data_IF_027023417951
#
_entry.id   IF_027023417951
#
_cell.length_a   1.000
_cell.length_b   1.000
_cell.length_c   1.000
_cell.angle_alpha   90.00
_cell.angle_beta   90.00
_cell.angle_gamma   90.00
#
_symmetry.space_group_name_H-M   'P 1'
#
loop_
_entity.id
_entity.type
_entity.pdbx_description
1 polymer ?
#
# COMPACT_ATOMS: atom_id res chain seq x y z
N UNK A 1 -11.66 40.00 -1.27
CA UNK A 1 -10.48 38.99 -1.09
C UNK A 1 -10.72 37.45 -0.88
N UNK A 2 -10.70 36.68 -1.83
CA UNK A 2 -11.97 35.06 -1.86
C UNK A 2 -10.67 34.60 -1.27
N UNK A 3 -10.90 33.57 0.35
CA UNK A 3 -10.48 32.66 0.98
C UNK A 3 -10.49 31.70 0.21
N UNK A 4 -8.82 31.26 -0.09
CA UNK A 4 -8.51 29.80 -0.08
C UNK A 4 -8.48 28.69 0.42
N UNK A 5 -10.14 28.22 0.53
CA UNK A 5 -10.87 27.19 1.30
C UNK A 5 -10.11 25.91 0.39
N UNK A 6 -8.50 25.78 0.72
CA UNK A 6 -8.20 24.19 0.09
C UNK A 6 -8.91 22.84 0.57
N UNK A 7 -9.80 22.39 0.18
CA UNK A 7 -10.78 21.31 0.56
C UNK A 7 -9.52 20.61 0.11
N UNK A 8 -9.37 19.97 1.51
CA UNK A 8 -8.68 18.85 1.86
C UNK A 8 -9.50 17.83 1.36
N UNK A 9 -8.66 17.45 -0.02
CA UNK A 9 -9.35 15.96 -0.60
C UNK A 9 -8.77 15.05 0.75
N UNK A 10 -9.74 14.19 0.92
CA UNK A 10 -9.33 12.94 1.72
C UNK A 10 -8.47 12.45 1.21
N UNK A 11 -6.95 12.14 2.02
CA UNK A 11 -6.04 10.80 1.32
C UNK A 11 -6.47 9.57 2.06
N UNK A 12 -7.33 9.51 2.95
CA UNK A 12 -7.96 8.25 3.34
C UNK A 12 -9.70 7.96 3.00
N UNK A 13 -9.99 7.02 1.75
CA UNK A 13 -11.16 7.09 1.32
C UNK A 13 -11.26 5.49 2.17
N UNK A 14 -12.55 5.38 2.40
CA UNK A 14 -13.51 3.66 2.14
C UNK A 14 -14.00 3.88 1.17
N UNK A 15 -13.67 2.99 1.05
CA UNK A 15 -14.76 2.15 -0.18
C UNK A 15 -16.05 1.07 0.47
N UNK A 16 -17.00 1.66 -0.42
CA UNK A 16 -18.41 0.99 -0.14
C UNK A 16 -17.92 -0.44 -0.10
N UNK A 17 -18.41 -1.40 1.14
CA UNK A 17 -19.10 -2.87 1.17
C UNK A 17 -20.03 -3.01 0.15
N UNK A 18 -19.31 -3.67 -0.91
CA UNK A 18 -19.84 -4.03 -2.16
C UNK A 18 -20.59 -5.46 -2.32
N UNK A 19 -20.10 -6.28 -1.14
CA UNK A 19 -21.34 -7.36 -1.05
C UNK A 19 -21.99 -7.78 -0.09
N UNK A 20 -21.90 -7.20 1.02
CA UNK A 20 -22.72 -7.09 2.27
C UNK A 20 -22.01 -6.43 3.01
N UNK A 21 -23.56 -5.77 3.84
CA UNK A 21 -23.30 -4.46 4.48
C UNK A 21 -22.28 -5.16 6.11
N UNK A 22 -21.53 -4.15 6.16
CA UNK A 22 -20.75 -4.44 7.29
C UNK A 22 -21.69 -4.42 8.80
N UNK A 23 -21.43 -5.21 9.93
CA UNK A 23 -22.38 -4.74 10.96
C UNK A 23 -21.71 -3.25 11.80
N UNK A 24 -22.71 -2.70 12.06
CA UNK A 24 -22.24 -1.32 12.86
C UNK A 24 -21.07 -1.28 13.75
N UNK A 25 -21.15 -2.06 14.38
CA UNK A 25 -19.77 -2.12 15.11
C UNK A 25 -18.88 -1.91 14.21
N UNK A 26 -18.38 -2.53 13.97
CA UNK A 26 -17.32 -2.50 12.46
C UNK A 26 -16.92 -1.20 11.48
N UNK A 27 -18.35 -0.85 11.10
CA UNK A 27 -18.14 0.15 10.23
C UNK A 27 -17.87 1.81 11.13
N UNK A 28 -18.67 1.49 12.42
CA UNK A 28 -18.01 2.32 13.27
C UNK A 28 -16.64 2.60 13.71
N UNK A 29 -16.14 1.30 14.20
CA UNK A 29 -14.52 1.22 13.99
C UNK A 29 -13.70 1.44 13.64
N UNK A 30 -14.01 1.33 12.05
CA UNK A 30 -13.32 1.74 10.84
C UNK A 30 -13.38 3.25 9.94
N UNK A 31 -14.41 3.56 10.58
CA UNK A 31 -14.48 5.04 10.23
C UNK A 31 -13.74 5.51 11.25
N UNK A 32 -13.84 5.60 12.48
CA UNK A 32 -12.64 5.81 13.71
C UNK A 32 -11.23 5.94 12.87
N UNK A 33 -10.78 4.25 12.67
CA UNK A 33 -9.22 4.23 12.38
C UNK A 33 -8.73 5.16 11.16
N UNK A 34 -9.92 5.38 10.17
CA UNK A 34 -9.44 5.89 9.16
C UNK A 34 -9.12 7.70 8.92
N UNK A 35 -9.90 7.91 10.03
CA UNK A 35 -9.82 9.16 10.45
C UNK A 35 -8.63 9.50 11.35
N UNK A 36 -8.54 8.76 12.16
CA UNK A 36 -6.69 8.67 12.80
C UNK A 36 -5.74 8.42 11.88
N UNK A 37 -6.07 7.74 10.70
CA UNK A 37 -4.92 6.93 9.65
C UNK A 37 -4.94 8.76 8.93
N UNK A 38 -5.94 9.03 8.66
CA UNK A 38 -6.09 10.38 8.29
C UNK A 38 -5.58 11.92 9.09
N UNK A 39 -5.32 11.67 10.47
CA UNK A 39 -4.82 12.51 10.91
C UNK A 39 -3.48 12.40 11.17
N UNK A 40 -3.24 11.03 11.02
CA UNK A 40 -1.66 10.70 11.16
C UNK A 40 -0.50 10.90 10.06
N UNK A 41 -1.44 10.74 8.71
CA UNK A 41 -0.40 11.19 7.21
C UNK A 41 0.37 12.37 7.24
N UNK A 42 -0.24 13.39 7.90
CA UNK A 42 0.89 14.72 7.86
C UNK A 42 2.19 14.43 8.30
N UNK A 43 2.11 13.38 9.83
CA UNK A 43 3.13 12.80 10.02
C UNK A 43 4.28 12.11 9.68
N UNK A 44 4.06 11.12 8.81
CA UNK A 44 4.55 10.50 7.97
C UNK A 44 4.65 11.10 6.93
N UNK A 45 4.28 12.11 6.22
CA UNK A 45 4.61 12.86 5.24
C UNK A 45 5.66 13.60 5.65
N UNK A 46 6.17 14.44 7.01
CA UNK A 46 6.94 14.99 7.38
C UNK A 46 8.06 14.39 7.38
N UNK A 47 7.76 12.90 7.99
CA UNK A 47 8.80 12.48 8.41
C UNK A 47 9.88 11.50 7.32
N UNK A 48 9.18 11.41 5.90
CA UNK A 48 9.64 10.54 4.76
C UNK A 48 9.89 12.05 4.09
N UNK A 49 9.54 13.33 4.20
CA UNK A 49 9.86 14.42 3.53
C UNK A 49 9.23 14.57 2.04
N UNK A 50 8.23 13.64 1.97
CA UNK A 50 6.95 13.58 0.54
C UNK A 50 6.09 13.10 0.95
N UNK A 51 5.26 13.18 0.31
CA UNK A 51 3.77 13.16 0.41
C UNK A 51 3.50 11.64 -0.06
N UNK A 52 3.10 10.79 1.16
CA UNK A 52 2.28 10.05 0.88
C UNK A 52 1.31 9.67 -0.28
N UNK A 53 1.28 8.59 -0.49
CA UNK A 53 0.05 8.37 -1.49
C UNK A 53 -1.05 8.23 -0.97
N UNK A 54 -2.72 8.61 -1.84
CA UNK A 54 -3.88 8.46 -1.18
C UNK A 54 -3.83 6.76 -0.20
N UNK A 55 -4.56 6.62 0.50
CA UNK A 55 -5.34 5.50 1.08
C UNK A 55 -6.67 4.98 0.58
N UNK A 56 -6.87 3.40 0.30
CA UNK A 56 -8.25 3.19 -0.42
C UNK A 56 -8.05 2.17 0.93
N UNK A 57 -9.07 2.53 1.87
CA UNK A 57 -9.54 1.36 2.85
C UNK A 57 -10.51 0.50 2.39
N UNK A 58 -10.06 -0.81 1.82
CA UNK A 58 -11.05 -1.78 1.45
C UNK A 58 -11.72 -2.54 2.48
N UNK A 59 -13.42 -2.48 2.84
CA UNK A 59 -13.91 -3.30 3.73
C UNK A 59 -14.18 -5.06 3.08
N UNK A 60 -12.96 -5.85 3.38
CA UNK A 60 -12.45 -7.34 3.02
C UNK A 60 -10.77 -7.68 3.71
N UNK A 61 -11.68 -8.58 4.21
CA UNK A 61 -9.78 -9.50 3.82
C UNK A 61 -9.24 -10.08 2.93
N UNK A 62 -8.21 -9.56 2.67
CA UNK A 62 -7.31 -10.63 1.17
C UNK A 62 -6.71 -11.81 1.92
N UNK A 63 -6.93 -12.39 0.72
CA UNK A 63 -6.47 -13.39 1.09
C UNK A 63 -5.23 -14.32 0.24
N UNK A 64 -4.61 -14.99 0.33
CA UNK A 64 -3.51 -15.29 -0.16
C UNK A 64 -3.78 -17.06 -0.53
N UNK A 65 -3.70 -17.84 -1.53
CA UNK A 65 -3.99 -19.03 -1.76
C UNK A 65 -3.14 -19.80 -0.51
N UNK A 66 -3.47 -20.88 0.29
CA UNK A 66 -2.67 -21.53 1.16
C UNK A 66 -2.22 -21.35 2.32
N UNK A 67 -2.49 -19.66 2.46
CA UNK A 67 -2.00 -19.32 4.26
C UNK A 67 -3.26 -18.27 4.52
N UNK A 68 -3.54 -18.45 5.71
CA UNK A 68 -4.40 -17.64 6.51
C UNK A 68 -4.18 -16.32 6.83
N UNK A 69 -2.90 -16.18 6.63
CA UNK A 69 -2.23 -14.65 6.85
C UNK A 69 -2.81 -13.56 6.04
N UNK A 70 -3.27 -12.41 7.03
CA UNK A 70 -3.71 -11.12 6.33
C UNK A 70 -2.52 -10.36 5.73
N UNK A 71 -2.75 -10.52 4.47
CA UNK A 71 -2.69 -9.15 3.55
C UNK A 71 -3.00 -7.99 4.15
N UNK A 72 -1.99 -7.06 4.55
CA UNK A 72 -2.13 -5.57 5.39
C UNK A 72 -2.82 -4.73 4.81
N UNK A 73 -1.91 -4.43 3.36
CA UNK A 73 -1.85 -3.24 2.79
C UNK A 73 -1.50 -4.06 1.15
N UNK A 74 -1.72 -3.18 -0.02
CA UNK A 74 -1.15 -3.43 -1.34
C UNK A 74 -1.23 -2.08 -2.09
N UNK A 75 0.16 -2.15 -2.82
CA UNK A 75 -0.27 -0.66 -3.90
C UNK A 75 -1.50 -1.02 -4.75
N UNK A 76 -2.01 -0.41 -5.40
CA UNK A 76 -3.15 -0.02 -6.62
C UNK A 76 -2.98 0.91 -7.59
N UNK A 77 -3.82 0.99 -8.48
CA UNK A 77 -3.69 1.84 -9.65
C UNK A 77 -5.05 2.14 -9.37
N UNK A 78 -5.16 3.53 -9.16
CA UNK A 78 -6.79 3.95 -9.27
C UNK A 78 -7.20 5.17 -10.30
N UNK A 79 -7.91 5.06 -11.04
CA UNK A 79 -8.51 6.54 -12.18
C UNK A 79 -9.48 7.31 -11.30
N UNK A 80 -8.62 8.74 -11.52
CA UNK A 80 -9.54 9.45 -10.94
C UNK A 80 -9.44 11.04 -12.26
N UNK A 81 -11.35 11.14 -12.78
CA UNK A 81 -11.06 12.09 -13.66
C UNK A 81 -10.35 12.12 -14.71
N UNK A 82 -10.27 10.37 -15.23
CA UNK A 82 -8.97 10.19 -16.36
C UNK A 82 -7.77 10.06 -16.31
N UNK A 83 -7.39 10.33 -14.91
CA UNK A 83 -5.90 9.87 -14.58
C UNK A 83 -5.81 9.19 -13.70
N UNK A 84 -4.72 7.99 -14.01
CA UNK A 84 -4.46 7.15 -12.76
C UNK A 84 -3.22 7.51 -12.47
N UNK A 85 -3.92 6.97 -10.91
CA UNK A 85 -2.61 7.84 -9.60
C UNK A 85 -2.79 6.12 -8.73
N UNK A 86 -1.30 6.14 -8.67
CA UNK A 86 -0.85 4.94 -7.52
C UNK A 86 -1.39 5.12 -6.09
N UNK A 87 -2.02 4.33 -5.21
CA UNK A 87 -2.89 4.33 -3.80
C UNK A 87 -2.47 3.45 -3.41
N UNK A 88 -2.33 3.37 -2.00
CA UNK A 88 -2.33 1.85 -1.31
C UNK A 88 -3.56 1.57 -1.01
N UNK A 89 -4.00 0.64 -1.37
CA UNK A 89 -5.18 -0.14 -1.07
C UNK A 89 -4.59 -0.85 0.55
N UNK A 90 -5.50 -0.34 1.66
CA UNK A 90 -5.23 -0.84 3.50
C UNK A 90 -6.40 -1.81 3.55
N UNK A 91 -6.30 -2.89 3.89
CA UNK A 91 -7.31 -3.94 3.85
C UNK A 91 -8.08 -3.64 5.67
N UNK A 92 -9.30 -3.50 5.54
CA UNK A 92 -10.39 -2.71 6.97
C UNK A 92 -9.90 -4.26 8.27
N UNK A 93 -9.67 -5.02 8.45
CA UNK A 93 -9.27 -5.99 9.27
C UNK A 93 -8.11 -5.41 9.76
N UNK A 94 -6.72 -5.30 8.81
CA UNK A 94 -5.44 -4.90 9.56
C UNK A 94 -5.52 -3.70 9.95
N UNK A 95 -6.39 -2.52 9.37
CA UNK A 95 -6.88 -0.72 10.04
C UNK A 95 -7.13 -1.37 11.28
N UNK A 96 -7.91 -2.03 11.37
CA UNK A 96 -8.81 -2.34 13.01
C UNK A 96 -7.80 -3.04 13.55
N UNK A 97 -7.84 -4.06 13.44
CA UNK A 97 -6.35 -4.50 14.67
C UNK A 97 -5.26 -4.02 14.56
N UNK A 98 -4.52 -3.61 13.90
CA UNK A 98 -3.63 -2.13 13.90
C UNK A 98 -3.57 -0.62 14.71
N UNK A 99 -4.93 -0.40 15.08
CA UNK A 99 -5.81 0.68 15.62
C UNK A 99 -4.81 0.77 17.00
N UNK A 100 -4.37 0.11 17.99
CA UNK A 100 -3.25 0.05 19.08
C UNK A 100 -2.17 -0.29 19.66
N UNK A 101 -1.80 -0.47 17.91
CA UNK A 101 -0.10 -0.84 17.54
C UNK A 101 0.44 0.36 16.60
N UNK A 102 0.59 1.46 16.98
CA UNK A 102 0.66 2.59 16.06
C UNK A 102 2.06 2.53 15.03
N UNK A 103 3.21 1.79 16.07
CA UNK A 103 4.37 1.73 15.59
C UNK A 103 4.43 0.33 14.52
N UNK A 104 3.46 -0.57 14.76
CA UNK A 104 3.37 -1.58 13.66
C UNK A 104 2.60 -1.15 12.37
N UNK A 105 1.78 -0.18 12.42
CA UNK A 105 0.72 0.82 11.73
C UNK A 105 2.30 1.42 10.77
N UNK A 106 2.26 2.53 11.70
CA UNK A 106 3.88 3.15 10.46
C UNK A 106 5.24 1.69 10.02
N UNK A 107 5.05 0.88 10.53
CA UNK A 107 5.88 -0.32 9.65
C UNK A 107 5.20 -0.68 8.24
N UNK A 108 4.31 -0.88 8.54
CA UNK A 108 3.35 -1.33 7.41
C UNK A 108 2.97 -0.64 6.09
N UNK A 109 2.71 0.80 6.80
CA UNK A 109 2.91 1.78 5.80
C UNK A 109 3.64 2.36 5.14
N UNK A 110 5.25 2.08 6.48
CA UNK A 110 6.54 2.48 5.53
C UNK A 110 7.36 1.43 4.71
N UNK A 111 6.68 -0.06 4.53
CA UNK A 111 6.99 -0.91 3.51
C UNK A 111 6.19 -0.65 2.17
N UNK A 112 5.09 -0.59 2.54
CA UNK A 112 3.91 -0.12 1.23
C UNK A 112 4.82 1.45 0.25
N UNK A 113 5.20 2.00 1.41
CA UNK A 113 5.62 3.18 0.71
C UNK A 113 7.33 2.74 -0.24
N UNK A 114 7.63 1.69 0.20
CA UNK A 114 8.90 1.71 -0.50
C UNK A 114 8.16 1.00 -1.93
N UNK A 115 7.41 0.16 -2.22
CA UNK A 115 6.59 -0.34 -3.18
C UNK A 115 6.08 0.76 -4.14
N UNK A 116 5.48 1.98 -3.22
CA UNK A 116 4.77 2.89 -4.05
C UNK A 116 6.16 4.07 -4.89
N UNK A 117 7.72 3.43 -3.76
CA UNK A 117 8.88 4.83 -4.50
C UNK A 117 9.38 4.05 -6.05
N UNK A 118 9.21 2.43 -5.80
CA UNK A 118 9.89 1.19 -6.97
C UNK A 118 8.64 1.28 -8.04
N UNK A 119 7.39 1.79 -8.02
CA UNK A 119 6.33 1.42 -8.99
C UNK A 119 6.34 2.73 -9.85
N UNK A 120 6.82 3.87 -8.93
CA UNK A 120 6.49 4.96 -9.55
C UNK A 120 8.07 5.09 -10.48
N UNK A 121 9.26 4.67 -9.69
CA UNK A 121 10.50 4.66 -10.39
C UNK A 121 10.28 4.06 -12.49
N UNK A 122 9.52 2.38 -11.79
CA UNK A 122 9.31 1.77 -13.13
C UNK A 122 8.71 2.56 -13.84
N UNK A 123 7.29 2.93 -14.06
CA UNK A 123 6.45 3.86 -14.73
C UNK A 123 7.56 4.74 -15.08
N UNK A 124 7.85 5.86 -14.22
CA UNK A 124 8.84 6.90 -14.77
C UNK A 124 10.51 6.65 -16.39
N UNK A 125 10.95 5.10 -15.58
CA UNK A 125 11.98 4.57 -16.52
C UNK A 125 10.96 4.24 -17.51
N UNK A 126 10.03 3.56 -17.60
CA UNK A 126 9.03 2.53 -19.13
C UNK A 126 8.70 4.21 -20.10
N UNK A 127 8.08 5.05 -19.39
CA UNK A 127 8.15 6.91 -20.46
C UNK A 127 9.45 6.73 -21.07
N UNK A 128 10.53 6.93 -20.12
CA UNK A 128 11.48 7.47 -20.59
C UNK A 128 12.16 6.59 -21.51
N UNK A 129 11.77 5.45 -21.72
CA UNK A 129 11.89 4.85 -23.14
C UNK A 129 11.12 4.87 -24.37
N UNK A 130 10.31 5.81 -24.27
CA UNK A 130 9.05 5.83 -24.82
C UNK A 130 7.71 4.94 -25.45
N UNK A 131 7.85 3.84 -24.50
CA UNK A 131 7.03 2.65 -24.29
C UNK A 131 5.43 3.65 -24.55
N UNK A 132 4.52 3.12 -25.26
CA UNK A 132 3.22 3.33 -24.86
C UNK A 132 2.50 3.35 -23.78
N UNK A 133 1.28 3.99 -23.35
CA UNK A 133 0.06 4.68 -22.19
C UNK A 133 -0.16 3.28 -21.78
N UNK A 134 0.30 1.95 -21.99
CA UNK A 134 -0.08 0.77 -21.65
C UNK A 134 1.15 0.38 -20.83
N UNK A 135 1.13 0.33 -19.79
CA UNK A 135 1.73 -0.91 -18.81
C UNK A 135 0.98 -1.93 -18.31
N UNK A 136 1.34 -3.27 -18.41
CA UNK A 136 1.26 -4.31 -17.34
C UNK A 136 2.43 -4.81 -16.28
N UNK A 137 1.88 -4.69 -15.25
CA UNK A 137 2.91 -4.78 -14.15
C UNK A 137 2.09 -5.97 -13.61
N UNK A 138 0.98 -6.85 -14.50
CA UNK A 138 0.82 -8.25 -13.80
C UNK A 138 1.76 -9.42 -13.46
N UNK A 139 1.94 -9.91 -12.18
CA UNK A 139 2.74 -11.09 -12.18
C UNK A 139 1.86 -12.21 -12.98
N UNK A 140 2.81 -13.38 -13.88
CA UNK A 140 1.85 -14.74 -14.39
C UNK A 140 0.83 -15.19 -13.30
N UNK A 141 -0.14 -15.54 -13.78
CA UNK A 141 -0.97 -16.48 -13.38
C UNK A 141 -0.48 -17.80 -12.01
N UNK A 142 0.36 -18.52 -13.37
CA UNK A 142 0.99 -19.42 -12.18
C UNK A 142 1.87 -19.38 -10.90
N UNK A 143 2.06 -17.90 -10.18
CA UNK A 143 2.76 -16.95 -9.35
C UNK A 143 1.51 -16.91 -8.13
N UNK A 144 0.50 -16.65 -8.80
CA UNK A 144 -0.79 -16.52 -7.73
C UNK A 144 -1.63 -17.89 -7.09
N UNK A 145 -0.67 -18.76 -7.23
CA UNK A 145 -0.77 -20.32 -6.84
C UNK A 145 -0.16 -20.84 -5.25
N UNK A 146 0.44 -19.72 -4.90
CA UNK A 146 1.45 -19.71 -3.70
C UNK A 146 1.91 -18.65 -2.87
N UNK A 147 1.64 -18.53 -1.20
CA UNK A 147 2.04 -17.47 -0.51
C UNK A 147 3.03 -17.15 -0.95
N UNK A 148 4.30 -18.44 -1.03
CA UNK A 148 5.63 -17.74 -0.90
C UNK A 148 6.24 -16.52 -2.33
N UNK A 149 5.25 -17.40 -3.21
CA UNK A 149 5.55 -16.90 -4.19
C UNK A 149 5.68 -15.23 -4.29
N UNK A 150 4.09 -14.83 -3.38
CA UNK A 150 3.74 -13.61 -3.03
C UNK A 150 4.55 -12.71 -2.66
N UNK A 151 5.30 -13.17 -1.46
CA UNK A 151 6.39 -12.71 -0.26
C UNK A 151 7.53 -12.50 -0.93
N UNK A 152 7.77 -13.43 -2.38
CA UNK A 152 9.01 -13.08 -3.45
C UNK A 152 9.33 -11.99 -4.40
N UNK A 153 8.07 -12.20 -4.48
CA UNK A 153 7.57 -10.94 -5.35
C UNK A 153 7.43 -9.05 -4.72
N UNK A 154 6.80 -9.33 -3.77
CA UNK A 154 6.84 -8.56 -2.68
C UNK A 154 8.43 -7.93 -2.67
N UNK A 155 8.74 -8.59 -1.69
CA UNK A 155 10.64 -8.12 -1.05
C UNK A 155 11.32 -7.92 -3.02
N UNK A 156 10.73 -9.11 -3.73
CA UNK A 156 11.48 -7.82 -4.94
C UNK A 156 11.13 -6.67 -5.46
N UNK A 157 10.00 -6.14 -4.63
CA UNK A 157 8.95 -5.19 -5.64
C UNK A 157 9.61 -3.96 -4.93
N UNK A 158 10.75 -3.59 -3.96
CA UNK A 158 10.95 -2.63 -3.23
C UNK A 158 12.25 -1.75 -3.84
N UNK A 159 12.29 -0.80 -3.86
CA UNK A 159 14.08 -0.20 -3.34
C UNK A 159 14.68 -0.39 -2.41
N UNK A 160 16.09 -0.41 -2.45
CA UNK A 160 16.96 -0.06 -0.80
C UNK A 160 16.38 0.77 0.10
N UNK A 161 16.57 0.74 1.15
CA UNK A 161 15.80 1.10 2.04
C UNK A 161 16.33 2.79 2.51
N UNK A 162 17.66 2.80 2.11
CA UNK A 162 18.52 3.61 2.50
C UNK A 162 18.28 5.00 1.77
N UNK A 163 18.02 6.09 1.96
CA UNK A 163 17.69 7.39 1.14
C UNK A 163 16.24 7.39 0.98
N UNK A 164 15.20 6.71 1.19
CA UNK A 164 13.87 6.16 1.27
C UNK A 164 13.60 6.23 3.00
N UNK A 165 13.97 5.64 3.59
CA UNK A 165 13.21 5.72 5.45
C UNK A 165 14.10 6.43 6.39
N UNK A 166 13.78 6.72 7.37
CA UNK A 166 14.67 6.89 8.38
C UNK A 166 14.89 5.60 9.11
N UNK A 167 16.11 5.38 9.81
CA UNK A 167 16.17 4.72 10.47
C UNK A 167 15.30 4.01 11.45
N UNK A 168 14.01 5.29 12.05
CA UNK A 168 13.26 4.65 13.03
C UNK A 168 12.00 3.67 12.14
N UNK A 169 11.88 4.28 10.93
CA UNK A 169 10.77 3.33 10.29
C UNK A 169 11.29 2.44 9.77
N UNK A 170 12.64 2.30 9.37
CA UNK A 170 13.22 0.91 8.85
C UNK A 170 12.91 -0.09 9.93
N UNK A 171 13.21 0.37 11.20
CA UNK A 171 13.25 -0.66 11.98
C UNK A 171 11.97 -0.81 12.44
N UNK A 172 10.48 -0.22 12.36
CA UNK A 172 9.52 -0.28 12.22
C UNK A 172 8.94 -1.61 10.99
N UNK A 173 9.61 -1.28 9.82
CA UNK A 173 9.02 -1.99 9.15
C UNK A 173 9.49 -3.22 9.28
N UNK A 174 10.75 -3.49 9.34
CA UNK A 174 11.53 -4.86 9.95
C UNK A 174 10.88 -5.75 10.90
N UNK A 175 10.04 -4.75 11.91
CA UNK A 175 9.00 -5.58 12.66
C UNK A 175 7.91 -6.25 12.80
N UNK A 176 7.65 -5.33 11.53
CA UNK A 176 6.17 -4.96 10.87
C UNK A 176 6.16 -6.41 9.74
N UNK A 177 7.68 -6.93 9.28
CA UNK A 177 7.68 -8.00 8.42
C UNK A 177 8.00 -9.54 9.02
N UNK A 178 8.34 -9.17 10.44
CA UNK A 178 8.70 -10.28 11.32
C UNK A 178 7.17 -11.05 11.73
N UNK A 179 6.88 -12.12 11.07
CA UNK A 179 5.73 -12.89 10.92
C UNK A 179 5.93 -13.98 11.89
N UNK A 180 6.97 -14.48 13.07
CA UNK A 180 7.56 -15.08 13.36
C UNK A 180 7.19 -14.28 14.64
N UNK A 181 7.01 -13.49 15.05
CA UNK A 181 6.95 -12.66 16.14
C UNK A 181 5.78 -12.98 16.99
N UNK A 182 5.43 -12.57 18.56
CA UNK A 182 4.57 -12.71 19.37
C UNK A 182 3.25 -11.64 19.03
N UNK A 183 3.95 -10.64 18.15
CA UNK A 183 3.12 -9.23 17.82
C UNK A 183 2.35 -9.85 16.72
N UNK A 184 3.13 -10.05 15.41
CA UNK A 184 2.59 -10.45 14.29
C UNK A 184 1.58 -11.88 14.53
N UNK A 185 1.65 -12.78 14.99
CA UNK A 185 1.12 -13.77 16.20
C UNK A 185 -0.45 -13.28 16.48
N UNK A 186 -0.33 -12.10 17.39
CA UNK A 186 -1.36 -11.64 18.10
C UNK A 186 -2.15 -10.88 16.94
N UNK A 187 -1.15 -10.11 16.10
CA UNK A 187 -1.96 -9.50 15.00
C UNK A 187 -3.18 -10.43 14.34
N UNK A 188 -2.84 -11.56 14.26
CA UNK A 188 -3.29 -12.38 13.09
C UNK A 188 -4.52 -13.18 14.29
N UNK A 189 -4.11 -13.24 15.17
CA UNK A 189 -5.37 -13.87 15.90
C UNK A 189 -6.39 -12.80 16.21
N UNK A 190 -5.86 -11.37 16.11
CA UNK A 190 -6.93 -10.39 16.38
C UNK A 190 -7.71 -10.35 15.06
N UNK A 191 -7.32 -10.60 13.35
CA UNK A 191 -7.77 -10.21 12.25
C UNK A 191 -9.11 -11.48 12.13
N UNK A 192 -8.34 -12.93 12.90
CA UNK A 192 -9.37 -13.90 12.45
C UNK A 192 -10.11 -13.76 13.53
N UNK A 193 -10.40 -14.06 15.46
CA UNK A 193 -11.42 -13.01 16.22
C UNK A 193 -12.40 -12.13 15.53
N UNK A 194 -11.70 -11.02 14.86
CA UNK A 194 -12.54 -9.74 14.86
C UNK A 194 -13.20 -9.75 13.35
N UNK A 195 -12.64 -10.91 12.68
CA UNK A 195 -13.04 -10.75 11.17
C UNK A 195 -13.35 -12.34 10.54
N UNK A 196 -12.82 -13.11 10.86
CA UNK A 196 -12.66 -14.52 9.75
C UNK A 196 -13.76 -14.99 10.73
N UNK A 197 -13.45 -14.86 12.05
CA UNK A 197 -14.81 -15.88 12.80
C UNK A 197 -15.85 -14.91 12.75
N UNK A 198 -16.39 -13.96 12.62
CA UNK A 198 -17.58 -12.94 12.13
C UNK A 198 -18.37 -13.28 10.75
N UNK A 199 -17.23 -14.14 9.72
CA UNK A 199 -17.99 -14.22 8.27
C UNK A 199 -17.92 -13.08 7.66
N UNK A 200 -16.84 -11.98 7.71
CA UNK A 200 -17.06 -10.75 7.72
C UNK A 200 -16.18 -10.49 5.79
N UNK A 201 -16.39 -10.37 5.21
CA UNK A 201 -16.12 -10.02 3.56
C UNK A 201 -14.58 -10.52 3.06
N UNK A 202 -14.38 -11.26 2.56
CA UNK A 202 -13.26 -11.58 1.73
C UNK A 202 -13.07 -11.63 0.30
N UNK A 203 -11.93 -11.49 0.25
CA UNK A 203 -11.55 -11.34 -1.46
C UNK A 203 -9.94 -12.20 -1.81
N UNK A 204 -9.81 -13.25 -2.83
CA UNK A 204 -8.98 -13.51 -3.12
C UNK A 204 -7.91 -12.73 -3.76
N UNK A 205 -6.35 -13.00 -3.52
CA UNK A 205 -5.77 -11.85 -3.84
C UNK A 205 -5.79 -12.15 -5.71
N UNK A 206 -5.43 -11.07 -6.28
CA UNK A 206 -5.19 -11.03 -7.52
C UNK A 206 -4.42 -9.96 -7.63
N UNK A 207 -2.92 -10.23 -8.23
CA UNK A 207 -1.65 -9.56 -8.45
C UNK A 207 -2.17 -8.93 -10.35
N UNK A 208 -3.15 -9.12 -11.03
CA UNK A 208 -3.90 -8.75 -12.42
C UNK A 208 -3.94 -6.80 -11.90
N UNK A 209 -2.57 -6.46 -13.14
CA UNK A 209 -2.59 -4.81 -13.01
C UNK A 209 -2.17 -4.58 -13.78
N UNK A 210 -2.79 -4.50 -14.90
CA UNK A 210 -3.10 -3.81 -16.46
C UNK A 210 -3.75 -2.42 -16.09
N UNK A 211 -2.40 -1.55 -16.78
CA UNK A 211 -3.15 -0.03 -16.91
C UNK A 211 -3.15 0.79 -18.56
N UNK A 212 -4.22 1.43 -18.74
CA UNK A 212 -4.62 1.64 -19.82
C UNK A 212 -4.64 3.62 -19.90
N UNK A 213 -3.84 4.33 -20.15
CA UNK A 213 -4.08 6.04 -20.17
C UNK A 213 -2.92 6.38 -19.62
N UNK A 214 -3.68 7.94 -18.64
CA UNK A 214 -2.31 8.60 -18.60
C UNK A 214 -2.61 8.44 -16.67
N UNK A 215 -0.82 7.67 -16.58
CA UNK A 215 -0.39 7.74 -15.26
C UNK A 215 0.06 8.88 -14.34
N UNK A 216 -0.25 9.63 -13.76
CA UNK A 216 0.70 10.39 -12.81
C UNK A 216 2.02 9.96 -12.07
N UNK A 217 2.97 10.45 -11.96
CA UNK A 217 4.18 10.10 -11.67
C UNK A 217 4.26 11.05 -10.55
N UNK A 218 4.63 10.54 -9.69
CA UNK A 218 5.39 11.74 -8.60
C UNK A 218 6.80 12.52 -8.67
N UNK A 219 7.00 13.50 -9.26
CA UNK A 219 8.45 14.51 -9.51
C UNK A 219 8.36 14.48 -8.24
N UNK A 220 8.13 14.42 -7.07
CA UNK A 220 9.45 14.37 -5.48
C UNK A 220 9.74 13.22 -5.43
N UNK A 221 9.13 11.71 -5.86
CA UNK A 221 10.19 10.77 -5.85
C UNK A 221 11.28 10.73 -7.17
N UNK A 222 10.62 10.92 -7.89
CA UNK A 222 11.83 10.95 -9.65
C UNK A 222 12.47 12.00 -8.99
N UNK A 223 12.64 13.56 -8.30
CA UNK A 223 13.62 14.10 -8.15
C UNK A 223 14.45 13.26 -6.72
N UNK A 224 13.97 12.87 -5.81
CA UNK A 224 14.86 12.31 -5.02
C UNK A 224 15.85 10.96 -5.12
N UNK A 225 14.93 10.60 -6.55
CA UNK A 225 16.14 9.38 -6.84
C UNK A 225 17.37 9.97 -7.49
N UNK A 226 16.89 11.11 -8.21
CA UNK A 226 17.95 11.25 -8.91
C UNK A 226 19.21 12.09 -7.92
N UNK A 227 18.65 13.09 -7.16
CA UNK A 227 19.65 13.34 -5.98
C UNK A 227 20.51 12.17 -5.21
N UNK A 228 19.92 10.92 -5.02
CA UNK A 228 20.15 9.66 -4.64
C UNK A 228 21.13 9.13 -5.84
N UNK A 229 21.55 9.29 -7.19
CA UNK A 229 22.05 9.07 -8.14
C UNK A 229 22.05 7.54 -8.69
N UNK A 230 20.32 7.76 -8.35
CA UNK A 230 19.60 6.11 -9.10
C UNK A 230 19.39 6.55 -10.58
N UNK A 231 20.20 6.46 -11.66
CA UNK A 231 20.27 6.32 -12.99
C UNK A 231 18.66 6.54 -13.12
N UNK A 232 17.88 6.78 -14.10
CA UNK A 232 16.15 6.34 -14.51
C UNK A 232 16.76 6.25 -16.30
N UNK A 233 17.64 5.40 -16.74
CA UNK A 233 18.44 4.66 -17.58
C UNK A 233 18.01 3.48 -17.89
N UNK A 234 17.89 3.04 -19.15
CA UNK A 234 17.73 1.05 -18.99
C UNK A 234 18.57 0.31 -18.37
N UNK A 235 18.17 -0.20 -17.48
CA UNK A 235 19.44 -1.02 -16.98
C UNK A 235 19.58 -1.09 -15.57
N UNK A 236 19.16 0.17 -14.69
CA UNK A 236 19.52 0.79 -13.64
C UNK A 236 18.34 -0.06 -12.44
N UNK A 237 17.73 -0.82 -12.59
CA UNK A 237 16.49 -1.22 -11.45
C UNK A 237 17.02 -2.75 -11.84
N UNK A 238 17.41 -3.89 -10.91
CA UNK A 238 17.59 -4.95 -10.70
C UNK A 238 16.68 -5.85 -11.27
N UNK A 239 16.60 -6.77 -12.86
CA UNK A 239 15.55 -7.35 -13.42
C UNK A 239 16.33 -8.57 -12.72
N UNK A 240 15.72 -9.38 -11.75
CA UNK A 240 15.47 -10.35 -11.03
C UNK A 240 14.49 -10.76 -11.01
#
# INVERSE_FOLDING_TARGET
MATHMKALVDKVTIEPSLLTPLPESVAVALKRQATALQERLPLLDAELGLVYPPIDVLPVLMETPGNVGAIHARMSLKSFAGITRIAVEMFAPSLIALADNQDLLDGTLAHEFLHYVWSTLRIAQWRALGHPDVLDLSASPDYEALDENYKSLDHAAQVPVEGWLTPRLQCLMMRAEDETSDESRSLQESIVDGWVLRDLPSRPLSLRCKFNGKLAIDAGIVKRAQELGLVLTAGAIPHR
#
